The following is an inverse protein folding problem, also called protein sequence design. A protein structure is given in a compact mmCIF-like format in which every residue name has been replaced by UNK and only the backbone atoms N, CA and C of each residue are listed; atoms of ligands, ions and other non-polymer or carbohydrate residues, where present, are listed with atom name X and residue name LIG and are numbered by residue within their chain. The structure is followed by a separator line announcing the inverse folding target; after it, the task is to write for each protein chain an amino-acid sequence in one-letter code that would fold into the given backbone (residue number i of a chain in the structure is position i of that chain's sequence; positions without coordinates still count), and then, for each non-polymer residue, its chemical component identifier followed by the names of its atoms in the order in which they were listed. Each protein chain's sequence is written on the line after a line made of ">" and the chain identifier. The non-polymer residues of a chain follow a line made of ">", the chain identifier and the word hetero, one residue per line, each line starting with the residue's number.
data_IF_718896153324
#
_entry.id   IF_718896153324
#
_cell.length_a   1.000
_cell.length_b   1.000
_cell.length_c   1.000
_cell.angle_alpha   90.00
_cell.angle_beta   90.00
_cell.angle_gamma   90.00
#
_symmetry.space_group_name_H-M   'P 1'
#
loop_
_entity.id
_entity.type
_entity.pdbx_description
1 polymer ?
#
# COMPACT_ATOMS: atom_id res chain seq x y z
N UNK A 1 9.61 2.41 6.43
CA UNK A 1 10.95 2.40 5.84
C UNK A 1 10.12 2.49 3.79
N UNK A 2 9.23 1.85 3.58
CA UNK A 2 8.88 1.75 2.38
C UNK A 2 8.54 3.37 1.73
N UNK A 3 8.38 4.22 2.65
CA UNK A 3 7.77 5.58 2.39
C UNK A 3 9.12 6.30 2.30
N UNK A 4 9.75 6.47 3.10
CA UNK A 4 11.66 6.82 3.06
C UNK A 4 12.45 6.46 1.66
N UNK A 5 11.84 4.96 1.50
CA UNK A 5 12.55 4.63 0.15
C UNK A 5 11.84 4.95 -1.06
N UNK A 6 10.36 5.22 -1.20
CA UNK A 6 10.28 5.70 -2.25
C UNK A 6 10.07 7.39 -2.61
N UNK A 7 10.69 8.49 -1.47
CA UNK A 7 10.47 9.70 -1.67
C UNK A 7 12.16 9.85 -2.00
N UNK A 8 13.36 8.60 -1.59
CA UNK A 8 14.54 8.96 -1.66
C UNK A 8 15.05 8.36 -3.44
N UNK A 9 14.05 7.31 -4.04
CA UNK A 9 14.07 7.06 -5.30
C UNK A 9 13.34 8.34 -6.47
N UNK A 10 12.66 9.04 -5.78
CA UNK A 10 12.43 10.06 -6.51
C UNK A 10 10.50 9.99 -6.42
N UNK A 11 9.78 9.18 -5.79
CA UNK A 11 8.12 10.05 -5.37
C UNK A 11 8.39 11.37 -5.25
N UNK A 12 7.63 11.87 -5.64
CA UNK A 12 7.32 13.48 -5.94
C UNK A 12 6.50 13.71 -4.07
N UNK A 13 5.41 12.91 -4.10
CA UNK A 13 4.40 12.81 -2.15
C UNK A 13 4.40 11.25 -2.28
N UNK A 14 4.04 11.11 -1.02
CA UNK A 14 3.46 9.62 -0.75
C UNK A 14 1.91 9.99 0.33
N UNK A 15 1.50 9.22 0.30
CA UNK A 15 0.52 8.94 1.40
C UNK A 15 0.37 7.70 2.55
N UNK A 16 0.78 7.80 3.35
CA UNK A 16 0.53 6.27 4.76
C UNK A 16 -0.74 6.11 5.19
N UNK A 17 -1.11 5.11 5.38
CA UNK A 17 -1.88 4.59 6.33
C UNK A 17 -1.40 3.40 7.58
N UNK A 18 -2.06 3.74 8.55
CA UNK A 18 -1.86 2.94 9.42
C UNK A 18 -2.75 2.60 10.55
N UNK A 19 -3.29 1.79 11.13
CA UNK A 19 -4.34 1.53 12.14
C UNK A 19 -4.09 1.51 13.76
N UNK A 20 -2.50 2.21 13.67
CA UNK A 20 -1.58 2.04 15.21
C UNK A 20 -0.96 4.15 14.69
N UNK A 21 -1.46 4.31 15.97
CA UNK A 21 -0.96 5.59 15.91
C UNK A 21 0.37 6.22 16.31
N UNK A 22 1.20 4.99 16.84
CA UNK A 22 2.24 5.13 17.60
C UNK A 22 3.39 5.10 15.95
N UNK A 23 3.00 4.09 15.12
CA UNK A 23 2.99 4.02 13.78
C UNK A 23 3.95 5.47 13.14
N UNK A 24 2.41 6.26 12.88
CA UNK A 24 2.54 7.52 12.27
C UNK A 24 3.71 8.54 12.93
N UNK A 25 3.62 8.45 14.39
CA UNK A 25 4.77 8.88 14.69
C UNK A 25 6.67 8.63 14.57
N UNK A 26 6.46 7.36 14.45
CA UNK A 26 7.44 6.57 14.28
C UNK A 26 7.68 7.29 13.30
N UNK A 27 7.30 7.03 12.41
CA UNK A 27 7.36 7.56 10.87
C UNK A 27 7.79 9.14 10.46
N UNK A 28 7.24 9.81 11.15
CA UNK A 28 7.78 11.14 11.13
C UNK A 28 8.82 11.67 11.94
N UNK A 29 9.29 10.67 12.84
CA UNK A 29 10.75 11.19 13.27
C UNK A 29 12.14 10.22 12.67
N UNK A 30 11.79 9.05 11.59
CA UNK A 30 12.28 8.38 10.87
C UNK A 30 12.51 9.45 9.51
N UNK A 31 11.59 10.19 9.17
CA UNK A 31 12.01 11.50 7.94
C UNK A 31 12.92 12.28 8.45
N UNK A 32 12.56 12.77 9.47
CA UNK A 32 13.59 13.63 10.93
C UNK A 32 14.99 13.29 10.01
N UNK A 33 15.51 12.33 11.10
CA UNK A 33 16.65 11.18 10.64
C UNK A 33 17.33 11.36 9.03
N UNK A 34 16.69 11.05 8.16
CA UNK A 34 16.49 10.90 6.87
C UNK A 34 16.47 12.07 6.15
N UNK A 35 16.58 13.27 7.06
CA UNK A 35 16.36 14.35 5.67
C UNK A 35 15.25 14.28 4.87
N UNK A 36 14.09 14.19 5.26
CA UNK A 36 12.74 14.55 4.51
C UNK A 36 12.17 15.50 5.27
N UNK A 37 11.44 16.12 4.67
CA UNK A 37 10.22 17.10 5.12
C UNK A 37 9.12 16.37 5.12
N UNK A 38 8.41 16.36 6.07
CA UNK A 38 7.27 16.33 6.61
C UNK A 38 5.84 16.38 5.63
N UNK A 39 6.02 17.75 4.90
CA UNK A 39 5.47 18.22 3.85
C UNK A 39 5.32 17.01 2.91
N UNK A 40 6.64 16.34 2.03
CA UNK A 40 6.75 15.20 1.38
C UNK A 40 6.00 14.42 1.48
N UNK A 41 4.99 13.62 2.59
CA UNK A 41 4.21 12.68 3.31
C UNK A 41 2.95 13.67 3.81
N UNK A 42 1.81 12.57 3.59
CA UNK A 42 0.80 12.46 4.61
C UNK A 42 0.77 11.27 5.14
N UNK A 43 0.29 10.84 6.75
CA UNK A 43 0.11 10.15 7.08
C UNK A 43 -1.12 10.41 7.67
N UNK A 44 -1.84 8.82 7.90
CA UNK A 44 -3.78 9.03 8.92
C UNK A 44 -3.36 8.09 9.15
N UNK A 45 -3.99 7.88 10.78
CA UNK A 45 -4.76 6.88 11.03
C UNK A 45 -5.84 6.30 11.15
N UNK A 46 -6.26 5.20 10.85
CA UNK A 46 -7.32 4.21 10.49
C UNK A 46 -7.06 3.13 9.62
N UNK A 47 -8.68 2.27 9.57
CA UNK A 47 -8.22 1.46 8.74
C UNK A 47 -8.65 1.57 7.27
N UNK A 48 -8.38 1.50 6.15
CA UNK A 48 -9.00 1.67 4.79
C UNK A 48 -9.92 0.84 4.68
N UNK A 49 -10.17 -0.10 4.57
CA UNK A 49 -10.99 -0.90 4.91
C UNK A 49 -12.42 -0.58 4.89
N UNK A 50 -12.96 0.07 5.16
CA UNK A 50 -13.97 0.38 6.40
C UNK A 50 -14.57 1.60 6.65
N UNK A 51 -13.02 2.46 6.72
CA UNK A 51 -13.34 4.48 6.91
C UNK A 51 -13.42 4.85 6.04
N UNK A 52 -14.54 4.98 5.43
CA UNK A 52 -14.71 5.72 4.27
C UNK A 52 -14.22 7.37 4.58
N UNK A 53 -14.39 8.29 6.09
CA UNK A 53 -13.87 9.42 5.94
C UNK A 53 -11.81 8.89 5.80
N UNK A 54 -11.38 7.93 6.11
CA UNK A 54 -9.96 7.86 6.05
C UNK A 54 -9.94 7.58 4.37
N UNK A 55 -11.04 7.14 3.56
CA UNK A 55 -10.99 6.49 1.96
C UNK A 55 -10.89 7.88 1.42
N UNK A 56 -11.72 9.08 1.47
CA UNK A 56 -11.82 10.09 1.19
C UNK A 56 -10.46 11.20 1.43
N UNK A 57 -10.25 11.21 2.56
CA UNK A 57 -8.93 11.94 3.03
C UNK A 57 -7.68 11.01 2.09
N UNK A 58 -7.62 10.35 2.00
CA UNK A 58 -6.65 9.26 0.82
C UNK A 58 -6.88 9.68 -0.14
N UNK A 59 -8.11 9.83 -0.90
CA UNK A 59 -8.86 10.43 -2.17
C UNK A 59 -8.64 9.29 -3.18
N UNK A 60 -9.41 9.12 -4.51
CA UNK A 60 -9.58 8.59 -5.88
C UNK A 60 -8.79 9.18 -6.97
N UNK A 61 -8.32 7.84 -7.82
CA UNK A 61 -7.40 8.18 -8.77
C UNK A 61 -6.57 8.74 -8.16
N UNK A 62 -6.14 8.81 -7.58
CA UNK A 62 -4.55 9.83 -7.50
C UNK A 62 -3.15 9.33 -7.30
N UNK A 63 -2.90 8.08 -7.40
CA UNK A 63 -1.76 7.60 -6.89
C UNK A 63 -1.23 6.82 -8.13
N UNK A 64 0.04 6.89 -8.73
CA UNK A 64 0.28 5.90 -9.30
C UNK A 64 0.66 4.55 -9.26
N UNK A 65 1.24 4.37 -8.08
CA UNK A 65 1.16 3.01 -7.21
C UNK A 65 1.09 3.19 -5.77
N UNK A 66 0.81 2.31 -5.22
CA UNK A 66 0.28 1.56 -4.13
C UNK A 66 1.08 0.76 -3.52
N UNK A 67 1.42 0.45 -2.41
CA UNK A 67 2.44 -0.51 -1.61
C UNK A 67 1.55 -0.46 -0.66
N UNK A 68 1.58 -2.32 -0.40
CA UNK A 68 1.37 -2.56 1.21
C UNK A 68 1.81 -3.90 1.23
N UNK A 69 3.06 -4.19 2.53
CA UNK A 69 3.86 -4.96 2.96
C UNK A 69 2.97 -5.70 4.28
N UNK A 70 2.00 -6.37 4.05
CA UNK A 70 1.18 -6.43 5.37
C UNK A 70 0.67 -7.81 5.27
N UNK A 71 0.01 -8.51 6.65
CA UNK A 71 -0.53 -10.13 5.94
C UNK A 71 -1.39 -10.24 5.16
N UNK A 72 -1.56 -11.49 4.33
CA UNK A 72 -2.52 -11.87 3.27
C UNK A 72 -4.08 -11.10 4.11
N UNK A 73 -4.42 -11.94 5.75
CA UNK A 73 -5.77 -11.67 5.87
C UNK A 73 -6.16 -10.21 6.30
N UNK A 74 -5.57 -9.43 5.85
CA UNK A 74 -5.90 -8.00 5.84
C UNK A 74 -5.34 -7.33 4.39
N UNK A 75 -5.16 -8.15 3.16
CA UNK A 75 -4.73 -7.73 1.80
C UNK A 75 -6.33 -7.94 1.51
N UNK A 76 -6.61 -8.90 1.48
CA UNK A 76 -7.92 -10.12 0.95
C UNK A 76 -8.80 -9.06 1.42
N UNK A 77 -9.65 -8.57 2.32
CA UNK A 77 -10.44 -7.79 2.34
C UNK A 77 -10.29 -6.46 1.96
N UNK A 78 -9.24 -5.92 1.93
CA UNK A 78 -8.30 -4.38 1.52
C UNK A 78 -8.45 -4.00 -0.17
N UNK A 79 -8.13 -5.68 -0.92
CA UNK A 79 -8.04 -5.43 -2.51
C UNK A 79 -9.57 -4.84 -2.88
N UNK A 80 -10.43 -4.86 -2.30
CA UNK A 80 -11.52 -4.10 -3.48
C UNK A 80 -11.92 -2.34 -3.56
N UNK A 81 -11.23 -2.08 -2.08
CA UNK A 81 -10.29 -0.67 -1.80
C UNK A 81 -9.93 -0.10 -2.97
N UNK A 82 -8.50 -0.66 -3.39
CA UNK A 82 -7.20 -0.22 -4.00
C UNK A 82 -7.69 0.29 -5.42
N UNK A 83 -8.28 -0.29 -6.22
CA UNK A 83 -8.39 0.29 -7.41
C UNK A 83 -9.20 1.92 -7.55
N UNK A 84 -9.82 1.67 -6.38
CA UNK A 84 -10.29 3.31 -7.04
C UNK A 84 -9.44 4.30 -6.05
N UNK A 85 -8.17 4.06 -5.35
CA UNK A 85 -6.97 4.73 -5.22
C UNK A 85 -5.67 4.89 -6.40
N UNK A 86 -5.91 4.17 -6.86
CA UNK A 86 -5.14 3.96 -8.19
C UNK A 86 -5.58 4.83 -9.34
N UNK A 87 -4.63 5.65 -10.19
CA UNK A 87 -4.80 6.20 -11.34
C UNK A 87 -4.80 5.12 -12.83
N UNK A 88 -4.96 5.31 -13.60
CA UNK A 88 -5.60 4.52 -14.69
C UNK A 88 -4.75 3.79 -14.93
N UNK A 89 -4.03 3.01 -15.16
CA UNK A 89 -3.25 1.82 -15.57
C UNK A 89 -1.97 2.20 -14.24
N UNK A 90 -2.41 2.51 -12.90
CA UNK A 90 -1.42 2.70 -11.71
C UNK A 90 -1.25 0.75 -11.16
N UNK A 91 -0.35 0.59 -10.00
CA UNK A 91 0.15 -0.42 -10.15
C UNK A 91 -0.08 -0.60 -8.30
N UNK A 92 -0.43 -1.97 -7.96
CA UNK A 92 -0.60 -2.27 -6.83
C UNK A 92 0.36 -3.26 -6.75
N UNK A 93 1.30 -3.22 -5.54
CA UNK A 93 2.41 -4.05 -5.34
C UNK A 93 2.14 -4.36 -3.80
N UNK A 94 1.80 -5.51 -3.60
CA UNK A 94 1.88 -6.02 -2.05
C UNK A 94 2.92 -7.33 -1.96
N UNK A 95 3.40 -7.50 -0.69
CA UNK A 95 4.43 -7.91 -0.38
C UNK A 95 3.92 -8.68 1.51
N UNK A 96 5.08 -9.75 1.81
CA UNK A 96 4.06 -10.19 3.41
C UNK A 96 3.53 -10.85 3.38
N UNK A 97 3.20 -11.69 2.11
CA UNK A 97 2.30 -13.32 2.03
C UNK A 97 3.00 -14.45 2.42
N UNK A 98 2.74 -15.25 3.43
CA UNK A 98 2.88 -16.20 3.17
C UNK A 98 2.34 -17.54 2.15
N UNK A 99 3.45 -18.03 1.74
CA UNK A 99 3.10 -19.36 0.25
C UNK A 99 1.92 -19.54 0.14
N UNK A 100 1.33 -20.47 1.57
CA UNK A 100 -0.37 -21.33 1.24
C UNK A 100 -1.18 -20.19 1.08
N UNK A 101 -1.17 -18.79 1.24
CA UNK A 101 -2.03 -17.65 0.95
C UNK A 101 -2.01 -16.98 -0.71
N UNK A 102 -0.88 -17.76 -1.13
CA UNK A 102 -0.41 -17.09 -2.67
C UNK A 102 -2.21 -16.38 -3.56
N UNK A 103 -2.67 -17.84 -3.42
CA UNK A 103 -3.47 -17.99 -4.30
C UNK A 103 -5.14 -16.96 -3.59
N UNK A 104 -5.14 -16.80 -2.52
CA UNK A 104 -6.17 -16.41 -2.09
C UNK A 104 -6.01 -14.97 -2.08
N UNK A 105 -5.04 -14.52 -2.20
CA UNK A 105 -4.69 -13.13 -2.32
C UNK A 105 -4.92 -12.40 -3.99
N UNK A 106 -4.02 -13.67 -4.67
CA UNK A 106 -4.65 -13.32 -6.30
C UNK A 106 -5.66 -13.17 -6.32
N UNK A 107 -6.69 -13.82 -5.76
CA UNK A 107 -8.09 -14.00 -6.60
C UNK A 107 -8.51 -13.10 -6.04
N UNK A 108 -8.63 -12.35 -4.89
CA UNK A 108 -8.63 -11.11 -4.28
C UNK A 108 -8.73 -10.30 -5.22
N UNK A 109 -7.40 -9.89 -5.55
CA UNK A 109 -7.08 -9.28 -6.29
C UNK A 109 -7.44 -8.97 -7.84
N UNK A 110 -7.87 -9.88 -8.29
CA UNK A 110 -7.86 -10.67 -9.92
C UNK A 110 -9.90 -10.10 -9.49
N UNK A 111 -10.34 -10.31 -8.53
CA UNK A 111 -11.89 -10.50 -8.28
C UNK A 111 -11.88 -7.86 -8.01
N UNK A 112 -10.82 -8.03 -7.48
CA UNK A 112 -11.10 -6.52 -7.53
C UNK A 112 -11.06 -5.77 -8.88
N UNK A 113 -10.90 -6.24 -9.92
CA UNK A 113 -10.55 -6.11 -11.12
C UNK A 113 -9.04 -5.61 -11.56
N UNK A 114 -8.09 -5.84 -11.00
CA UNK A 114 -6.90 -5.64 -11.34
C UNK A 114 -6.49 -6.84 -11.99
N UNK A 115 -5.34 -6.69 -13.00
CA UNK A 115 -4.75 -7.61 -13.54
C UNK A 115 -3.19 -7.77 -12.49
N UNK A 116 -3.14 -9.27 -12.08
CA UNK A 116 -1.80 -9.85 -12.00
C UNK A 116 -0.73 -9.81 -13.07
N UNK A 117 0.47 -8.94 -13.54
CA UNK A 117 1.23 -8.92 -13.54
C UNK A 117 2.75 -9.58 -13.55
N UNK A 118 3.17 -9.76 -12.15
CA UNK A 118 3.64 -10.81 -11.44
C UNK A 118 3.46 -10.96 -10.30
N UNK A 119 4.40 -12.75 -10.06
CA UNK A 119 4.33 -12.95 -8.58
C UNK A 119 5.40 -13.48 -8.49
N UNK A 120 6.21 -13.14 -7.00
CA UNK A 120 7.77 -13.30 -7.03
C UNK A 120 7.81 -13.78 -5.72
N UNK A 121 8.44 -15.13 -5.65
CA UNK A 121 8.62 -15.87 -4.03
C UNK A 121 10.05 -15.49 -3.85
N UNK A 122 10.35 -15.10 -2.37
CA UNK A 122 11.41 -15.50 -1.49
C UNK A 122 11.05 -16.49 -0.47
N UNK A 123 12.04 -17.71 -0.77
CA UNK A 123 11.52 -18.68 0.37
C UNK A 123 10.32 -18.60 0.47
N UNK A 124 9.97 -18.73 1.55
CA UNK A 124 8.08 -18.94 1.87
C UNK A 124 7.46 -17.39 1.74
N UNK A 125 7.57 -16.72 1.34
CA UNK A 125 7.25 -15.63 1.03
C UNK A 125 6.69 -14.82 -0.28
N UNK A 126 6.16 -14.45 -0.39
CA UNK A 126 5.32 -14.00 -1.75
C UNK A 126 5.41 -12.56 -2.00
N UNK A 127 5.15 -11.79 -3.01
CA UNK A 127 4.97 -10.76 -3.51
C UNK A 127 4.32 -10.75 -4.77
N UNK A 128 3.27 -9.76 -5.22
CA UNK A 128 2.36 -9.86 -6.13
C UNK A 128 2.49 -8.40 -6.85
N UNK A 129 2.74 -8.35 -7.89
CA UNK A 129 2.42 -6.72 -8.69
C UNK A 129 1.17 -7.40 -9.57
N UNK A 130 0.49 -5.78 -9.40
CA UNK A 130 -1.17 -6.05 -10.26
C UNK A 130 -1.23 -4.19 -10.73
N UNK A 131 -1.87 -4.24 -11.87
CA UNK A 131 -2.25 -3.22 -12.97
C UNK A 131 -3.93 -2.90 -12.76
N UNK A 132 -3.86 -2.07 -12.16
CA UNK A 132 -5.80 -1.51 -12.41
C UNK A 132 -5.81 -1.61 -14.18
#
# INVERSE_FOLDING_TARGET
>A
ILSIVSLKLGAGHLTGTDIDEDCITSTYENFEVNHLSREQGDFYVGNLIDDTGLQEKVGTEKYDVVVANILADVIIPMAPVIPARLKKDGVFITSGIIDFKENEVREAIEKAGMTVLEVTHQGEWVSITARK
#
